data_IF_361490708395
#
_entry.id   IF_361490708395
#
_cell.length_a   1.000
_cell.length_b   1.000
_cell.length_c   1.000
_cell.angle_alpha   90.00
_cell.angle_beta   90.00
_cell.angle_gamma   90.00
#
_symmetry.space_group_name_H-M   'P 1'
#
loop_
_entity.id
_entity.type
_entity.pdbx_description
1 polymer ?
#
# COMPACT_ATOMS: atom_id res chain seq x y z
N UNK A 1 -30.45 -21.69 23.00
CA UNK A 1 -29.47 -21.80 22.24
C UNK A 1 -28.59 -20.53 21.86
N UNK A 2 -28.84 -19.60 20.88
CA UNK A 2 -27.76 -18.43 20.72
C UNK A 2 -27.30 -17.59 21.79
N UNK A 3 -28.07 -17.51 22.70
CA UNK A 3 -27.08 -16.61 23.53
C UNK A 3 -26.16 -17.22 24.39
N UNK A 4 -26.42 -18.85 24.40
CA UNK A 4 -25.64 -19.55 24.69
C UNK A 4 -24.30 -20.08 24.36
N UNK A 5 -24.65 -19.95 22.88
CA UNK A 5 -23.26 -19.40 21.75
C UNK A 5 -22.58 -18.41 21.87
N UNK A 6 -23.23 -17.19 22.03
CA UNK A 6 -22.55 -16.08 22.25
C UNK A 6 -21.82 -16.11 23.68
N UNK A 7 -22.32 -16.66 25.29
CA UNK A 7 -21.56 -16.87 25.95
C UNK A 7 -20.52 -17.61 26.06
N UNK A 8 -20.39 -18.76 25.49
CA UNK A 8 -19.37 -19.71 24.89
C UNK A 8 -18.79 -19.12 24.48
N UNK A 9 -18.79 -18.20 23.53
CA UNK A 9 -17.72 -17.25 22.50
C UNK A 9 -16.65 -16.27 22.82
N UNK A 10 -17.53 -15.69 23.43
CA UNK A 10 -17.04 -14.70 24.29
C UNK A 10 -16.52 -14.74 25.24
N UNK A 11 -16.61 -15.95 26.78
CA UNK A 11 -15.80 -16.51 27.35
C UNK A 11 -14.42 -17.20 27.04
N UNK A 12 -14.81 -18.11 25.93
CA UNK A 12 -13.40 -18.63 25.61
C UNK A 12 -12.74 -17.96 24.67
N UNK A 13 -13.06 -16.85 23.72
CA UNK A 13 -12.34 -15.56 22.91
C UNK A 13 -11.19 -15.04 24.02
N UNK A 14 -12.19 -14.66 24.98
CA UNK A 14 -11.37 -13.34 26.15
C UNK A 14 -10.09 -14.40 27.30
N UNK A 15 -9.92 -15.84 27.51
CA UNK A 15 -9.59 -16.91 27.99
C UNK A 15 -8.66 -16.94 27.11
N UNK A 16 -8.38 -17.34 25.47
CA UNK A 16 -7.94 -17.92 25.00
C UNK A 16 -6.73 -16.37 24.80
N UNK A 17 -7.79 -15.26 24.34
CA UNK A 17 -6.73 -13.97 23.62
C UNK A 17 -5.80 -13.46 24.94
N UNK A 18 -6.00 -13.98 26.64
CA UNK A 18 -5.47 -13.55 27.16
C UNK A 18 -4.20 -14.57 27.47
N UNK A 19 -4.57 -16.30 27.41
CA UNK A 19 -3.19 -17.23 27.22
C UNK A 19 -2.63 -16.45 26.37
N UNK A 20 -2.93 -16.07 25.10
CA UNK A 20 -1.65 -16.01 24.42
C UNK A 20 -1.14 -14.75 24.29
N UNK A 21 -1.26 -13.44 24.99
CA UNK A 21 -1.12 -12.00 25.28
C UNK A 21 -0.02 -12.58 26.41
N UNK A 22 -0.79 -13.18 27.53
CA UNK A 22 1.01 -14.10 28.77
C UNK A 22 2.03 -14.08 28.32
N UNK A 23 1.52 -15.46 27.28
CA UNK A 23 2.88 -16.03 26.49
C UNK A 23 3.40 -15.52 25.67
N UNK A 24 3.18 -13.99 25.15
CA UNK A 24 3.72 -13.25 23.89
C UNK A 24 4.68 -12.44 25.05
N UNK A 25 3.81 -11.75 25.91
CA UNK A 25 4.56 -10.53 26.80
C UNK A 25 5.47 -10.70 27.21
N UNK A 26 5.45 -11.91 28.19
CA UNK A 26 6.54 -12.69 29.27
C UNK A 26 7.59 -13.36 28.81
N UNK A 27 7.37 -13.47 26.75
CA UNK A 27 8.63 -14.49 26.19
C UNK A 27 8.90 -15.31 26.77
N UNK A 28 7.47 -16.64 27.20
CA UNK A 28 7.56 -17.50 27.50
C UNK A 28 7.53 -18.62 25.90
N UNK A 29 7.36 -17.59 24.92
CA UNK A 29 7.43 -18.04 23.10
C UNK A 29 8.56 -17.57 22.64
N UNK A 30 9.78 -18.03 22.12
CA UNK A 30 10.80 -17.22 21.51
C UNK A 30 9.94 -16.74 20.06
N UNK A 31 10.44 -15.40 19.77
CA UNK A 31 9.78 -14.33 18.56
C UNK A 31 9.40 -15.18 17.43
N UNK A 32 10.50 -15.97 16.80
CA UNK A 32 10.30 -16.96 15.84
C UNK A 32 8.97 -17.71 15.67
N UNK A 33 8.68 -18.29 17.04
CA UNK A 33 7.93 -19.24 16.56
C UNK A 33 6.23 -18.38 17.51
N UNK A 34 6.30 -16.69 17.41
CA UNK A 34 4.92 -16.28 17.70
C UNK A 34 3.89 -16.80 16.91
N UNK A 35 4.21 -16.64 15.22
CA UNK A 35 3.48 -16.50 14.34
C UNK A 35 2.48 -18.38 14.49
N UNK A 36 3.38 -19.30 14.90
CA UNK A 36 3.35 -20.71 14.72
C UNK A 36 2.25 -21.08 16.47
N UNK A 37 2.78 -20.66 17.47
CA UNK A 37 1.99 -20.15 18.57
C UNK A 37 0.33 -19.63 18.32
N UNK A 38 0.40 -18.22 17.93
CA UNK A 38 -1.10 -17.74 17.40
C UNK A 38 -1.76 -18.61 16.43
N UNK A 39 -1.38 -19.12 15.52
CA UNK A 39 -1.97 -19.83 14.81
C UNK A 39 -2.82 -21.36 15.39
N UNK A 40 -1.93 -21.94 15.79
CA UNK A 40 -1.89 -23.04 16.92
C UNK A 40 -2.77 -23.18 17.73
N UNK A 41 -2.74 -21.45 18.72
CA UNK A 41 -4.00 -21.18 19.65
C UNK A 41 -4.98 -21.25 19.24
N UNK A 42 -5.36 -20.43 18.06
CA UNK A 42 -6.53 -20.14 17.23
C UNK A 42 -7.22 -21.45 16.74
N UNK A 43 -6.60 -22.36 16.32
CA UNK A 43 -7.25 -23.66 15.88
C UNK A 43 -7.61 -24.46 16.96
N UNK A 44 -6.97 -24.53 18.41
CA UNK A 44 -7.59 -24.99 19.65
C UNK A 44 -8.70 -24.69 20.03
N UNK A 45 -8.97 -23.45 20.17
CA UNK A 45 -9.77 -22.54 20.73
C UNK A 45 -10.84 -22.50 19.72
N UNK A 46 -10.46 -22.19 18.40
CA UNK A 46 -12.01 -22.61 17.68
C UNK A 46 -12.48 -24.30 17.71
N UNK A 47 -11.65 -24.93 17.68
CA UNK A 47 -11.48 -26.20 17.60
C UNK A 47 -12.91 -26.87 19.27
N UNK A 48 -12.47 -26.16 20.15
CA UNK A 48 -12.84 -26.57 21.48
C UNK A 48 -14.11 -25.89 21.45
N UNK A 49 -14.30 -24.47 21.24
CA UNK A 49 -15.49 -23.84 21.04
C UNK A 49 -16.53 -24.50 20.32
N UNK A 50 -16.37 -25.15 19.75
CA UNK A 50 -17.47 -25.76 18.63
C UNK A 50 -17.48 -27.63 18.81
N UNK A 51 -16.52 -27.65 19.65
CA UNK A 51 -17.00 -29.19 20.39
C UNK A 51 -17.94 -28.65 21.48
N UNK A 52 -17.93 -27.64 22.39
CA UNK A 52 -19.08 -27.05 23.22
C UNK A 52 -20.52 -26.81 23.19
N UNK A 53 -20.44 -26.01 21.77
CA UNK A 53 -21.68 -25.33 20.98
C UNK A 53 -21.29 -25.34 20.08
N UNK A 54 -21.93 -25.97 19.11
CA UNK A 54 -22.12 -25.71 17.29
C UNK A 54 -22.07 -24.08 17.33
N UNK A 55 -21.38 -23.49 16.10
CA UNK A 55 -20.68 -22.93 15.13
C UNK A 55 -20.49 -21.74 16.57
N UNK A 56 -19.84 -21.32 17.58
CA UNK A 56 -19.43 -20.75 18.67
C UNK A 56 -18.37 -20.61 18.26
N UNK A 57 -17.00 -21.20 17.82
CA UNK A 57 -15.63 -21.42 17.27
C UNK A 57 -15.31 -19.89 16.54
N UNK A 58 -15.63 -19.47 15.36
CA UNK A 58 -15.96 -18.09 14.58
C UNK A 58 -15.81 -17.03 15.83
N UNK A 59 -16.91 -16.40 16.68
CA UNK A 59 -16.71 -15.95 17.71
C UNK A 59 -15.67 -15.53 18.70
N UNK A 60 -15.18 -17.19 19.01
CA UNK A 60 -14.29 -17.24 20.43
C UNK A 60 -13.53 -16.47 19.29
N UNK A 61 -12.79 -17.17 18.11
CA UNK A 61 -11.70 -16.09 17.36
C UNK A 61 -11.78 -14.81 16.85
N UNK A 62 -12.98 -14.46 16.66
CA UNK A 62 -13.40 -12.86 16.42
C UNK A 62 -13.00 -12.08 18.16
N UNK A 63 -13.01 -12.66 19.11
CA UNK A 63 -13.09 -11.99 20.20
C UNK A 63 -11.74 -12.34 21.10
N UNK A 64 -11.45 -13.14 21.12
CA UNK A 64 -9.49 -13.30 20.68
C UNK A 64 -8.60 -12.44 19.63
N UNK A 65 -9.26 -12.16 18.91
CA UNK A 65 -8.78 -10.97 17.81
C UNK A 65 -8.22 -9.30 18.29
N UNK A 66 -10.19 -9.61 18.68
CA UNK A 66 -10.40 -8.15 19.20
C UNK A 66 -9.30 -7.74 20.84
N UNK A 67 -9.26 -8.91 21.33
CA UNK A 67 -8.49 -8.73 22.61
C UNK A 67 -7.39 -8.24 22.48
N UNK A 68 -6.69 -8.81 21.76
CA UNK A 68 -5.29 -9.12 21.25
C UNK A 68 -5.27 -7.87 20.63
N UNK A 69 -5.86 -6.94 19.64
CA UNK A 69 -5.74 -5.91 18.89
C UNK A 69 -5.80 -4.46 19.56
N UNK A 70 -6.37 -4.73 21.04
CA UNK A 70 -6.82 -3.53 21.75
C UNK A 70 -5.38 -3.55 23.11
N UNK A 71 -4.16 -4.54 22.94
CA UNK A 71 -2.96 -4.68 23.60
C UNK A 71 -2.50 -3.45 23.25
N UNK A 72 -1.52 -2.95 23.86
CA UNK A 72 -0.89 -1.51 23.25
C UNK A 72 0.26 -1.82 23.85
N UNK A 73 0.97 -2.59 24.99
CA UNK A 73 2.18 -4.12 25.26
C UNK A 73 2.33 -4.75 24.40
N UNK A 74 1.79 -5.26 22.71
CA UNK A 74 1.83 -6.16 22.23
C UNK A 74 1.95 -5.78 20.86
N UNK A 75 3.15 -5.89 20.34
CA UNK A 75 3.67 -5.98 18.52
C UNK A 75 2.93 -7.01 18.00
N UNK A 76 1.69 -6.92 17.74
CA UNK A 76 0.87 -8.08 16.82
C UNK A 76 1.28 -8.06 15.31
N UNK A 77 1.86 -6.97 14.70
CA UNK A 77 2.24 -6.81 13.22
C UNK A 77 2.82 -7.83 12.31
N UNK A 78 4.42 -8.99 12.93
CA UNK A 78 4.86 -10.10 12.81
C UNK A 78 3.48 -11.07 12.38
N UNK A 79 2.34 -10.72 13.49
CA UNK A 79 1.11 -11.88 13.12
C UNK A 79 0.18 -11.49 12.52
N UNK A 80 -0.01 -10.53 12.09
CA UNK A 80 -0.74 -9.79 11.31
C UNK A 80 -0.08 -9.95 9.72
N UNK A 81 0.60 -9.73 9.56
CA UNK A 81 1.56 -9.77 8.08
C UNK A 81 1.74 -11.56 7.80
N UNK A 82 1.58 -12.29 8.61
CA UNK A 82 1.99 -13.91 8.80
C UNK A 82 0.34 -14.17 8.30
N UNK A 83 -0.94 -13.94 9.01
CA UNK A 83 -2.15 -13.82 9.26
C UNK A 83 -2.52 -13.91 7.92
N UNK A 84 -1.93 -12.63 7.31
CA UNK A 84 -2.57 -12.28 5.54
C UNK A 84 -2.01 -13.18 4.66
N UNK A 85 -0.87 -12.95 4.73
CA UNK A 85 -0.15 -13.94 3.54
C UNK A 85 -0.91 -15.91 3.86
N UNK A 86 -1.28 -15.98 4.55
CA UNK A 86 -1.73 -17.73 5.19
C UNK A 86 -2.76 -17.12 4.90
N UNK A 87 -3.52 -16.41 4.84
CA UNK A 87 -5.42 -15.99 3.96
C UNK A 87 -5.56 -15.89 2.87
N UNK A 88 -4.71 -15.21 1.78
CA UNK A 88 -4.38 -15.67 0.92
C UNK A 88 -4.06 -16.78 0.01
N UNK A 89 -3.05 -17.60 0.51
CA UNK A 89 -2.72 -18.47 0.78
C UNK A 89 -4.36 -19.94 0.51
N UNK A 90 -4.72 -20.29 1.76
CA UNK A 90 -5.62 -21.08 2.15
C UNK A 90 -7.18 -20.54 1.25
N UNK A 91 -7.33 -19.00 1.10
CA UNK A 91 -8.45 -18.20 0.14
C UNK A 91 -8.14 -19.01 -1.33
N UNK A 92 -7.00 -19.07 -1.68
CA UNK A 92 -6.93 -19.75 -3.14
C UNK A 92 -6.45 -21.22 -3.25
N UNK A 93 -6.40 -21.43 -2.41
CA UNK A 93 -6.60 -23.26 -2.57
C UNK A 93 -7.93 -23.60 -2.09
N UNK A 94 -8.70 -23.34 -1.15
CA UNK A 94 -10.21 -23.10 -0.97
C UNK A 94 -11.57 -22.78 -2.47
N UNK A 95 -10.80 -21.82 -2.64
CA UNK A 95 -11.56 -21.49 -4.49
C UNK A 95 -11.06 -22.65 -5.60
N UNK A 96 -9.99 -23.16 -5.46
CA UNK A 96 -9.67 -24.04 -6.16
C UNK A 96 -9.95 -25.30 -6.10
N UNK A 97 -10.29 -25.64 -4.99
CA UNK A 97 -10.97 -26.77 -4.42
C UNK A 97 -12.39 -26.53 -4.70
N UNK A 98 -13.41 -25.53 -4.01
CA UNK A 98 -14.40 -25.68 -4.52
C UNK A 98 -14.97 -25.52 -5.93
N UNK A 99 -13.54 -24.90 -6.91
CA UNK A 99 -14.39 -24.97 -8.30
C UNK A 99 -13.98 -26.56 -8.99
N UNK A 100 -12.74 -27.22 -8.30
CA UNK A 100 -13.26 -28.39 -9.08
C UNK A 100 -14.86 -29.44 -8.41
N UNK A 101 -14.89 -29.08 -7.26
CA UNK A 101 -16.26 -29.85 -7.27
C UNK A 101 -17.57 -28.94 -7.88
N UNK A 102 -17.49 -28.53 -8.69
CA UNK A 102 -18.68 -27.78 -9.58
C UNK A 102 -19.00 -28.81 -11.07
N UNK A 103 -19.89 -29.25 -10.44
CA UNK A 103 -20.52 -29.75 -12.20
C UNK A 103 -21.15 -28.14 -13.24
N UNK A 104 -20.26 -28.38 -13.93
CA UNK A 104 -20.16 -27.63 -15.04
C UNK A 104 -22.11 -27.97 -15.62
N UNK A 105 -22.28 -29.07 -15.53
CA UNK A 105 -23.79 -29.14 -16.29
C UNK A 105 -24.94 -28.72 -15.78
N UNK A 106 -24.40 -29.04 -13.93
CA UNK A 106 -25.40 -28.24 -13.30
C UNK A 106 -25.23 -26.61 -13.53
N UNK A 107 -24.27 -25.93 -12.96
CA UNK A 107 -24.08 -24.43 -13.03
C UNK A 107 -24.97 -23.70 -14.70
N UNK A 108 -24.62 -24.75 -15.96
CA UNK A 108 -25.63 -24.31 -17.01
C UNK A 108 -26.66 -24.50 -16.51
N UNK A 109 -27.64 -25.76 -16.02
CA UNK A 109 -28.94 -25.53 -15.88
C UNK A 109 -29.36 -24.27 -14.94
N UNK A 110 -29.09 -23.73 -14.24
CA UNK A 110 -29.50 -22.89 -13.41
C UNK A 110 -28.66 -21.18 -13.76
N UNK A 111 -28.07 -21.06 -15.06
CA UNK A 111 -27.38 -20.00 -15.47
C UNK A 111 -28.38 -18.77 -15.73
N UNK A 112 -29.41 -18.74 -16.04
CA UNK A 112 -30.70 -18.13 -16.04
C UNK A 112 -31.70 -17.51 -14.55
N UNK A 113 -31.57 -18.16 -13.68
CA UNK A 113 -32.14 -18.07 -12.51
C UNK A 113 -30.77 -17.03 -11.35
N UNK A 114 -29.47 -17.85 -12.07
CA UNK A 114 -28.40 -17.05 -11.27
C UNK A 114 -27.60 -15.61 -11.75
N UNK A 115 -28.30 -15.82 -13.15
CA UNK A 115 -28.01 -14.19 -13.61
C UNK A 115 -29.00 -13.18 -13.39
N UNK A 116 -30.23 -13.71 -13.18
CA UNK A 116 -31.27 -12.52 -12.49
C UNK A 116 -30.86 -12.47 -11.51
N UNK A 117 -30.87 -13.40 -10.78
CA UNK A 117 -30.29 -12.91 -9.19
C UNK A 117 -29.00 -12.48 -9.01
N UNK A 118 -28.19 -12.38 -10.24
CA UNK A 118 -27.02 -11.66 -9.85
C UNK A 118 -27.34 -10.34 -10.37
N UNK A 119 -28.79 -9.76 -11.18
CA UNK A 119 -28.53 -8.31 -11.38
C UNK A 119 -29.34 -7.83 -10.46
N UNK A 120 -30.36 -8.44 -9.85
CA UNK A 120 -31.05 -8.03 -8.68
C UNK A 120 -29.75 -7.51 -7.73
N UNK A 121 -29.46 -8.06 -7.52
CA UNK A 121 -28.31 -8.30 -6.30
C UNK A 121 -27.56 -7.19 -6.67
N UNK A 122 -26.91 -7.24 -7.76
CA UNK A 122 -25.83 -5.74 -8.44
C UNK A 122 -26.53 -4.24 -8.58
N UNK A 123 -27.96 -4.36 -9.28
CA UNK A 123 -28.17 -3.30 -9.26
C UNK A 123 -29.54 -2.92 -8.55
N UNK A 124 -30.15 -3.44 -7.58
CA UNK A 124 -30.84 -3.34 -6.75
C UNK A 124 -30.59 -3.39 -5.23
N UNK A 125 -30.29 -4.23 -5.12
CA UNK A 125 -29.94 -4.98 -2.84
C UNK A 125 -28.60 -3.82 -3.09
N UNK A 126 -27.52 -3.92 -3.55
CA UNK A 126 -26.21 -3.32 -3.59
C UNK A 126 -26.80 -1.46 -3.19
N UNK A 127 -27.19 -1.15 -4.31
CA UNK A 127 -27.32 0.21 -4.28
C UNK A 127 -28.20 0.66 -2.80
N UNK A 128 -29.22 0.13 -2.72
CA UNK A 128 -30.35 0.11 -1.97
C UNK A 128 -29.65 0.26 -0.31
N UNK A 129 -28.51 -0.88 -0.05
CA UNK A 129 -27.98 -1.09 1.18
C UNK A 129 -27.09 0.05 1.36
N UNK A 130 -25.89 0.09 0.35
CA UNK A 130 -24.95 1.25 0.43
C UNK A 130 -25.70 2.54 0.43
N UNK A 131 -26.57 3.00 -0.20
CA UNK A 131 -27.34 4.41 -0.10
C UNK A 131 -27.70 4.93 1.58
N UNK A 132 -28.65 3.74 1.82
CA UNK A 132 -29.35 3.71 3.18
C UNK A 132 -28.43 3.74 4.73
N UNK A 133 -26.99 2.94 4.35
CA UNK A 133 -26.09 2.61 5.17
C UNK A 133 -25.37 3.95 5.07
N UNK A 134 -25.08 4.94 3.84
CA UNK A 134 -23.97 5.84 4.53
C UNK A 134 -25.03 7.38 4.05
N UNK A 135 -26.17 6.99 4.49
CA UNK A 135 -27.38 8.45 4.61
C UNK A 135 -26.50 9.45 4.99
N UNK A 136 -25.92 9.38 6.65
CA UNK A 136 -25.50 10.43 6.91
C UNK A 136 -24.06 10.62 7.10
N UNK A 137 -23.04 10.06 6.35
CA UNK A 137 -21.75 10.10 5.98
C UNK A 137 -21.68 10.90 4.82
N UNK A 138 -20.54 11.92 5.08
CA UNK A 138 -19.68 12.96 4.15
C UNK A 138 -19.11 11.97 2.99
N UNK A 139 -19.60 11.40 2.43
CA UNK A 139 -19.25 10.35 1.83
C UNK A 139 -19.94 11.29 0.46
N UNK A 140 -18.71 10.97 -1.05
CA UNK A 140 -19.41 11.70 -1.80
C UNK A 140 -20.10 10.53 -3.04
N UNK A 141 -20.83 11.18 -4.12
CA UNK A 141 -21.61 10.44 -4.59
C UNK A 141 -20.62 9.48 -5.67
N UNK A 142 -20.03 9.81 -5.93
CA UNK A 142 -19.12 9.10 -6.98
C UNK A 142 -18.49 7.91 -6.15
N UNK A 143 -18.16 7.81 -4.55
CA UNK A 143 -17.34 6.91 -3.53
C UNK A 143 -18.65 6.12 -3.38
N UNK A 144 -19.82 6.38 -3.28
CA UNK A 144 -20.87 5.56 -2.43
C UNK A 144 -21.03 4.87 -4.45
N UNK A 145 -21.06 5.08 -4.98
CA UNK A 145 -21.56 4.43 -6.28
C UNK A 145 -20.80 3.76 -6.91
N UNK A 146 -18.97 3.73 -6.64
CA UNK A 146 -18.10 2.80 -6.27
C UNK A 146 -18.54 1.80 -5.19
N UNK A 147 -18.80 1.82 -3.89
CA UNK A 147 -18.99 0.77 -2.85
C UNK A 147 -20.19 0.19 -3.37
N UNK A 148 -21.38 0.52 -4.06
CA UNK A 148 -22.04 -0.09 -4.85
C UNK A 148 -21.95 -0.92 -5.47
N UNK A 149 -21.40 -0.81 -6.45
CA UNK A 149 -20.79 -1.60 -7.43
C UNK A 149 -19.70 -2.66 -6.93
N UNK A 150 -19.08 -2.44 -5.63
CA UNK A 150 -17.82 -3.38 -5.53
C UNK A 150 -18.53 -3.79 -4.05
N UNK A 151 -18.63 -5.55 -4.15
CA UNK A 151 -19.02 -5.96 -3.60
C UNK A 151 -18.83 -7.64 -3.20
N UNK A 152 -17.32 -7.43 -2.18
CA UNK A 152 -16.45 -8.65 -2.03
C UNK A 152 -17.68 -9.44 -1.60
N UNK A 153 -17.80 -10.97 -2.17
CA UNK A 153 -17.92 -12.13 -1.72
C UNK A 153 -17.42 -12.91 -0.94
N UNK A 154 -17.68 -13.18 0.58
CA UNK A 154 -17.06 -14.43 0.93
C UNK A 154 -17.37 -15.58 0.67
N UNK A 155 -16.04 -16.80 1.07
CA UNK A 155 -16.36 -17.56 1.16
C UNK A 155 -17.60 -18.38 2.49
N UNK A 156 -17.78 -17.61 3.22
CA UNK A 156 -18.45 -17.97 4.14
C UNK A 156 -20.01 -18.26 3.40
N UNK A 157 -20.23 -17.59 2.58
CA UNK A 157 -21.44 -17.57 2.37
C UNK A 157 -21.76 -18.80 1.25
N UNK A 158 -20.63 -19.17 0.18
CA UNK A 158 -20.77 -20.41 -0.21
C UNK A 158 -21.17 -21.90 1.23
N UNK A 159 -20.24 -21.76 2.19
CA UNK A 159 -19.96 -22.59 2.64
C UNK A 159 -21.53 -23.02 3.98
N UNK A 160 -22.13 -21.96 3.86
CA UNK A 160 -23.16 -21.65 4.58
C UNK A 160 -24.43 -22.35 3.72
N UNK A 161 -24.21 -21.69 2.67
CA UNK A 161 -25.35 -22.37 1.37
C UNK A 161 -25.45 -23.45 2.01
N UNK A 162 -23.62 -24.19 1.49
CA UNK A 162 -23.53 -26.04 1.64
C UNK A 162 -24.62 -26.50 2.88
N UNK A 163 -24.03 -25.76 3.64
CA UNK A 163 -24.74 -26.40 4.98
C UNK A 163 -26.39 -26.43 5.40
N UNK A 164 -26.93 -25.80 4.81
CA UNK A 164 -28.52 -25.10 4.83
C UNK A 164 -29.13 -25.79 3.68
N UNK A 165 -28.23 -26.53 2.74
CA UNK A 165 -28.55 -27.15 1.34
C UNK A 165 -28.82 -28.58 2.03
N UNK A 166 -27.55 -28.82 2.54
CA UNK A 166 -27.94 -30.59 3.42
C UNK A 166 -28.78 -30.33 4.36
N UNK A 167 -29.46 -29.70 5.18
CA UNK A 167 -30.03 -29.91 6.08
C UNK A 167 -31.36 -29.66 5.72
N UNK A 168 -31.51 -28.89 4.69
CA UNK A 168 -33.03 -28.46 3.92
C UNK A 168 -33.43 -29.93 3.17
N UNK A 169 -32.16 -30.31 3.07
CA UNK A 169 -32.57 -31.74 1.70
C UNK A 169 -33.11 -32.77 2.94
N UNK A 170 -32.48 -32.61 4.00
CA UNK A 170 -32.49 -33.94 5.37
C UNK A 170 -34.21 -33.47 5.50
N UNK A 171 -34.94 -32.36 5.50
CA UNK A 171 -36.35 -31.87 5.80
C UNK A 171 -37.24 -32.15 4.65
N UNK A 172 -36.85 -32.48 3.78
CA UNK A 172 -37.69 -32.36 2.38
C UNK A 172 -37.89 -32.23 1.60
N UNK A 173 -37.13 -30.93 1.13
CA UNK A 173 -36.72 -29.79 0.61
C UNK A 173 -35.71 -30.07 -0.57
N UNK A 174 -36.43 -30.54 -1.79
CA UNK A 174 -35.84 -30.97 -2.46
C UNK A 174 -34.97 -29.89 -3.43
N UNK A 175 -35.52 -29.16 -3.72
CA UNK A 175 -35.15 -27.20 -4.10
C UNK A 175 -33.72 -27.07 -3.46
N UNK A 176 -34.07 -27.56 -2.45
CA UNK A 176 -32.78 -27.20 -2.15
C UNK A 176 -31.28 -27.57 -2.42
N UNK A 177 -31.04 -28.06 -3.12
CA UNK A 177 -30.08 -28.85 -3.81
C UNK A 177 -29.73 -27.60 -5.38
N UNK A 178 -30.51 -26.75 -5.60
CA UNK A 178 -29.98 -25.53 -5.80
C UNK A 178 -29.10 -24.06 -5.39
N UNK A 179 -29.33 -24.20 -3.95
CA UNK A 179 -28.49 -23.30 -3.28
C UNK A 179 -27.14 -23.38 -3.48
N UNK A 180 -26.46 -24.27 -3.46
CA UNK A 180 -25.02 -24.08 -4.01
C UNK A 180 -24.19 -23.76 -5.15
N UNK A 181 -25.06 -24.45 -6.52
CA UNK A 181 -25.03 -24.44 -7.68
C UNK A 181 -25.59 -22.34 -7.69
N UNK A 182 -26.47 -22.38 -7.34
CA UNK A 182 -26.75 -20.66 -7.44
C UNK A 182 -25.78 -19.88 -6.83
N UNK A 183 -25.33 -20.07 -5.60
CA UNK A 183 -24.54 -19.21 -4.56
C UNK A 183 -22.72 -19.33 -5.24
N UNK A 184 -22.90 -19.85 -5.90
CA UNK A 184 -21.59 -20.50 -6.68
C UNK A 184 -21.40 -19.63 -7.84
N UNK A 185 -22.95 -19.63 -8.95
CA UNK A 185 -22.82 -18.91 -9.97
C UNK A 185 -22.56 -17.57 -9.37
N UNK A 186 -23.17 -17.00 -8.61
CA UNK A 186 -23.40 -15.79 -7.70
C UNK A 186 -21.67 -15.06 -7.62
N UNK A 187 -21.14 -15.97 -6.73
CA UNK A 187 -19.64 -15.60 -6.63
C UNK A 187 -18.97 -15.57 -8.18
N UNK A 188 -18.93 -16.44 -8.92
CA UNK A 188 -17.99 -16.27 -10.10
C UNK A 188 -18.31 -15.24 -10.02
N UNK A 189 -19.72 -15.12 -11.04
CA UNK A 189 -20.17 -13.83 -11.80
C UNK A 189 -19.65 -12.71 -11.28
N UNK A 190 -19.91 -11.93 -9.68
CA UNK A 190 -19.57 -10.69 -9.18
C UNK A 190 -18.05 -10.85 -9.01
N UNK A 191 -17.69 -11.65 -8.87
CA UNK A 191 -16.12 -11.94 -9.09
C UNK A 191 -15.60 -11.25 -10.20
N UNK A 192 -15.97 -12.33 -11.48
CA UNK A 192 -15.27 -11.65 -12.62
C UNK A 192 -16.04 -10.65 -13.00
N UNK A 193 -17.09 -9.99 -13.13
CA UNK A 193 -17.14 -9.29 -13.51
C UNK A 193 -16.87 -7.55 -12.52
N UNK A 194 -17.15 -7.97 -10.96
CA UNK A 194 -16.42 -6.68 -10.70
C UNK A 194 -14.49 -6.96 -10.91
N UNK A 195 -13.92 -7.78 -10.96
CA UNK A 195 -12.40 -7.58 -11.38
C UNK A 195 -12.11 -7.11 -12.18
N UNK A 196 -13.01 -7.01 -13.48
CA UNK A 196 -12.64 -7.02 -14.67
C UNK A 196 -12.75 -5.22 -14.79
N UNK A 197 -14.14 -4.84 -13.78
CA UNK A 197 -14.30 -3.35 -14.27
C UNK A 197 -14.45 -2.64 -13.47
N UNK A 198 -13.74 -2.71 -12.11
CA UNK A 198 -13.83 -1.88 -10.58
C UNK A 198 -12.59 -0.82 -11.11
N UNK A 199 -11.66 -0.62 -11.94
CA UNK A 199 -10.49 -0.01 -12.28
C UNK A 199 -11.16 0.95 -13.70
N UNK A 200 -12.01 0.20 -14.49
CA UNK A 200 -12.79 1.37 -15.28
C UNK A 200 -13.90 2.36 -14.94
N UNK A 201 -14.41 1.61 -13.82
CA UNK A 201 -15.87 2.66 -13.21
C UNK A 201 -14.76 3.30 -12.13
N UNK A 202 -13.68 2.94 -11.05
CA UNK A 202 -13.16 4.02 -10.57
C UNK A 202 -12.79 5.28 -11.20
N UNK A 203 -12.00 4.55 -12.09
CA UNK A 203 -11.20 6.08 -13.23
C UNK A 203 -12.19 6.81 -13.74
N UNK A 204 -13.87 6.47 -14.09
CA UNK A 204 -14.43 7.03 -14.60
C UNK A 204 -15.14 8.02 -13.74
N UNK A 205 -15.36 7.29 -12.52
CA UNK A 205 -16.04 8.20 -11.42
C UNK A 205 -14.87 9.45 -10.62
N UNK A 206 -13.80 9.21 -11.13
CA UNK A 206 -12.50 10.25 -10.60
C UNK A 206 -12.41 9.77 -9.36
N UNK A 207 -12.49 8.51 -8.50
CA UNK A 207 -12.18 7.74 -7.54
C UNK A 207 -11.04 6.88 -7.10
N UNK A 208 -10.33 6.71 -8.91
CA UNK A 208 -9.50 6.02 -8.35
C UNK A 208 -7.95 6.66 -8.30
N UNK A 209 -7.33 6.45 -7.25
CA UNK A 209 -6.14 6.58 -6.41
C UNK A 209 -5.21 6.85 -7.84
N UNK A 210 -4.54 8.38 -7.61
CA UNK A 210 -3.51 8.70 -8.71
C UNK A 210 -2.63 7.55 -8.83
N UNK A 211 -2.26 7.78 -10.22
CA UNK A 211 -0.86 6.46 -10.00
C UNK A 211 0.45 6.97 -9.49
N UNK A 212 1.24 6.01 -8.35
CA UNK A 212 2.12 6.52 -7.55
C UNK A 212 3.39 7.24 -8.31
N UNK A 213 3.01 8.04 -8.95
CA UNK A 213 4.30 8.95 -9.85
C UNK A 213 5.09 9.63 -8.68
N UNK A 214 4.22 10.43 -7.63
CA UNK A 214 4.63 11.72 -6.55
C UNK A 214 6.34 11.35 -6.13
N UNK A 215 6.38 11.81 -5.23
CA UNK A 215 8.02 12.15 -4.24
C UNK A 215 7.27 12.54 -2.93
N UNK A 216 7.87 12.12 -2.12
CA UNK A 216 8.06 11.97 -0.75
C UNK A 216 9.31 12.64 -0.31
N UNK A 217 9.26 13.73 0.06
CA UNK A 217 11.08 14.46 0.18
C UNK A 217 10.99 14.73 1.30
N UNK A 218 11.66 13.69 2.22
CA UNK A 218 12.63 14.13 3.49
C UNK A 218 13.64 14.96 3.90
N UNK A 219 13.32 16.36 4.06
CA UNK A 219 14.08 17.44 3.91
C UNK A 219 13.49 18.69 3.38
N UNK A 220 12.85 19.83 4.42
CA UNK A 220 12.61 20.70 3.22
C UNK A 220 13.67 21.84 2.67
N UNK A 221 14.39 21.25 2.64
CA UNK A 221 16.10 22.20 2.35
C UNK A 221 15.53 23.32 0.89
N UNK A 222 16.43 24.13 0.85
CA UNK A 222 16.25 25.26 -0.73
C UNK A 222 16.55 23.97 -1.61
N UNK A 223 17.43 23.07 -1.28
CA UNK A 223 17.61 22.07 -2.88
C UNK A 223 16.39 21.42 -2.70
N UNK A 224 15.24 20.64 -1.92
CA UNK A 224 14.26 20.25 -2.26
C UNK A 224 13.14 20.94 -2.49
N UNK A 225 13.27 22.39 -1.66
CA UNK A 225 12.23 22.95 -2.38
C UNK A 225 12.44 23.67 -3.96
N UNK A 226 13.29 23.89 -4.23
CA UNK A 226 13.76 24.19 -5.87
C UNK A 226 13.22 22.90 -6.78
N UNK A 227 13.69 21.60 -6.16
CA UNK A 227 13.18 20.35 -6.86
C UNK A 227 12.20 19.73 -7.15
N UNK A 228 11.00 20.67 -5.67
CA UNK A 228 9.62 20.07 -5.66
C UNK A 228 9.01 21.55 -6.36
N UNK A 229 9.83 22.43 -6.77
CA UNK A 229 8.98 23.15 -7.47
C UNK A 229 9.25 23.04 -9.12
N UNK A 230 10.32 22.68 -9.64
CA UNK A 230 10.35 21.87 -10.96
C UNK A 230 9.70 21.02 -11.36
N UNK A 231 9.50 20.15 -10.01
CA UNK A 231 8.68 18.54 -10.62
C UNK A 231 7.11 18.77 -10.60
N UNK A 232 6.84 19.75 -9.99
CA UNK A 232 5.46 19.92 -9.78
C UNK A 232 5.12 20.64 -11.20
N UNK A 233 6.03 21.45 -12.18
CA UNK A 233 5.67 21.69 -13.32
C UNK A 233 5.33 20.62 -14.49
N UNK A 234 5.53 19.64 -14.14
CA UNK A 234 5.31 18.16 -15.18
C UNK A 234 3.94 17.30 -14.03
N UNK A 235 3.53 18.33 -13.28
CA UNK A 235 2.15 17.70 -12.58
C UNK A 235 2.35 16.44 -11.72
N UNK A 236 4.05 16.18 -11.20
CA UNK A 236 4.43 15.45 -10.23
C UNK A 236 3.93 15.85 -8.76
N UNK A 237 3.16 15.31 -8.35
CA UNK A 237 3.11 15.23 -6.74
C UNK A 237 4.56 15.50 -6.02
N UNK A 238 4.53 16.60 -4.88
CA UNK A 238 6.01 16.37 -4.14
C UNK A 238 5.13 16.45 -2.90
N UNK A 239 5.75 16.27 -2.04
CA UNK A 239 5.36 16.20 -0.34
C UNK A 239 6.73 16.43 0.49
N UNK A 240 6.68 17.47 1.10
CA UNK A 240 7.94 17.55 1.50
C UNK A 240 7.94 17.51 3.57
N UNK A 241 8.62 16.72 3.82
CA UNK A 241 8.29 16.65 5.30
C UNK A 241 9.69 17.21 6.19
N UNK A 242 9.57 17.53 7.17
CA UNK A 242 10.47 18.26 8.21
C UNK A 242 10.68 18.33 9.13
N UNK A 243 11.06 18.66 10.33
CA UNK A 243 10.83 18.96 11.76
C UNK A 243 11.06 20.01 12.01
N UNK A 244 11.83 20.84 11.12
CA UNK A 244 12.15 22.19 11.00
C UNK A 244 10.86 23.13 11.04
N UNK A 245 10.38 23.45 11.51
CA UNK A 245 9.31 24.82 11.46
C UNK A 245 9.78 25.72 10.38
N UNK A 246 10.88 26.54 10.12
CA UNK A 246 11.50 27.53 9.03
C UNK A 246 11.26 26.65 7.59
N UNK A 247 12.26 25.41 7.90
CA UNK A 247 11.77 24.93 6.61
C UNK A 247 10.79 24.59 6.17
N UNK A 248 9.54 24.06 6.90
CA UNK A 248 8.01 23.76 6.25
C UNK A 248 7.67 25.57 6.09
N UNK A 249 7.53 26.35 6.83
CA UNK A 249 7.19 27.63 7.00
C UNK A 249 7.67 27.91 5.30
N UNK A 250 8.83 28.00 4.81
CA UNK A 250 9.23 28.57 3.95
C UNK A 250 9.05 27.42 2.38
N UNK A 251 8.88 27.00 2.95
CA UNK A 251 8.13 25.43 1.55
C UNK A 251 6.30 25.87 1.36
N UNK A 252 5.55 26.35 2.52
CA UNK A 252 4.58 26.82 2.03
C UNK A 252 4.19 28.08 2.01
N UNK A 253 5.16 28.75 1.89
CA UNK A 253 5.23 30.26 1.39
C UNK A 253 4.77 30.19 -0.27
N UNK A 254 5.43 29.20 -0.76
CA UNK A 254 6.00 28.96 -1.80
C UNK A 254 4.51 27.94 -2.27
N UNK A 255 3.87 27.55 -1.61
CA UNK A 255 2.56 26.55 -2.09
C UNK A 255 3.18 25.44 -2.44
N UNK A 256 4.38 24.70 -1.50
CA UNK A 256 4.34 23.57 -1.26
C UNK A 256 3.40 22.99 -0.54
N UNK A 257 3.38 21.27 -0.93
CA UNK A 257 2.99 20.29 -0.06
C UNK A 257 3.62 20.30 0.89
N UNK A 258 3.45 20.10 2.67
CA UNK A 258 4.05 19.74 3.76
C UNK A 258 3.90 19.35 5.19
N UNK A 259 4.61 17.91 5.15
CA UNK A 259 4.27 17.46 6.01
C UNK A 259 5.26 18.32 7.58
N UNK A 260 4.60 18.73 8.60
CA UNK A 260 5.54 19.13 9.77
C UNK A 260 5.85 18.03 10.66
N UNK A 261 6.86 17.80 10.80
CA UNK A 261 6.81 16.64 11.94
C UNK A 261 8.09 15.62 11.67
N UNK A 262 8.70 14.67 12.34
CA UNK A 262 9.12 13.59 12.13
C UNK A 262 8.77 12.77 11.32
N UNK A 263 9.51 12.70 9.96
CA UNK A 263 8.56 11.65 9.17
C UNK A 263 8.44 10.33 9.74
N UNK A 264 9.38 9.68 10.27
CA UNK A 264 9.56 8.40 10.79
C UNK A 264 8.79 8.22 12.45
N UNK A 265 7.55 9.31 12.45
CA UNK A 265 6.60 8.99 13.57
C UNK A 265 5.54 8.76 13.46
N UNK A 266 5.06 7.57 14.19
CA UNK A 266 3.24 7.14 14.13
C UNK A 266 2.37 8.06 13.97
N UNK A 267 2.71 9.74 14.32
CA UNK A 267 1.94 10.34 13.72
C UNK A 267 2.50 10.69 12.14
N UNK A 268 3.24 10.56 11.72
CA UNK A 268 3.73 10.26 10.10
C UNK A 268 2.60 9.54 9.49
N UNK A 269 2.60 8.42 10.20
CA UNK A 269 1.61 7.07 9.76
C UNK A 269 0.42 7.60 9.55
N UNK A 270 -0.22 8.04 10.41
CA UNK A 270 -1.44 8.27 10.28
C UNK A 270 -1.56 9.43 9.68
N UNK A 271 -1.01 10.89 9.63
CA UNK A 271 -1.20 12.12 9.35
C UNK A 271 -0.78 12.67 7.71
N UNK A 272 0.31 11.40 7.67
CA UNK A 272 1.36 11.76 6.29
C UNK A 272 0.44 11.42 4.96
N UNK A 273 -0.33 11.79 4.36
CA UNK A 273 -1.07 11.56 3.28
C UNK A 273 -0.26 11.32 1.89
N UNK A 274 0.16 9.52 1.82
CA UNK A 274 0.84 9.37 0.67
C UNK A 274 0.25 9.24 -0.79
N UNK A 275 -1.04 9.31 -0.83
CA UNK A 275 -1.80 8.96 -2.01
C UNK A 275 -1.26 9.59 -3.40
N UNK A 276 -0.76 8.88 -4.66
CA UNK A 276 -0.17 9.34 -5.77
C UNK A 276 1.27 9.42 -5.57
N UNK A 277 1.84 9.44 -4.13
CA UNK A 277 3.73 9.30 -4.03
C UNK A 277 3.95 7.75 -4.14
N UNK A 278 4.90 7.58 -5.16
CA UNK A 278 5.56 6.13 -5.25
C UNK A 278 7.01 6.24 -5.11
N UNK A 279 7.38 7.14 -4.47
CA UNK A 279 8.93 7.00 -4.21
C UNK A 279 9.72 8.08 -2.91
N UNK A 280 10.61 7.54 -2.08
CA UNK A 280 11.12 8.44 -1.63
C UNK A 280 12.32 8.76 -1.42
N UNK A 281 12.51 10.34 -1.29
CA UNK A 281 13.48 11.03 -1.61
C UNK A 281 14.47 11.61 -0.04
N UNK A 282 15.25 10.72 0.38
CA UNK A 282 15.71 11.30 1.57
C UNK A 282 16.83 12.12 1.79
N UNK A 283 16.86 13.05 1.50
CA UNK A 283 17.69 14.19 1.25
C UNK A 283 17.68 15.75 2.75
N UNK A 284 17.48 15.39 3.57
CA UNK A 284 17.38 16.02 5.42
C UNK A 284 19.47 15.86 4.93
N UNK A 285 19.16 17.19 5.90
CA UNK A 285 20.62 16.99 6.36
C UNK A 285 21.43 16.26 7.55
N UNK A 286 20.30 15.73 8.71
CA UNK A 286 20.34 14.63 9.35
C UNK A 286 20.99 13.36 8.46
N UNK A 287 22.29 12.68 8.49
CA UNK A 287 21.90 11.47 7.89
C UNK A 287 20.92 10.67 8.42
N UNK A 288 21.23 10.05 9.43
CA UNK A 288 20.54 9.00 10.33
C UNK A 288 18.67 9.26 10.19
N UNK A 289 18.14 10.53 9.83
CA UNK A 289 17.49 10.60 9.61
C UNK A 289 17.16 9.96 7.79
N UNK A 290 17.74 10.20 7.35
CA UNK A 290 17.72 9.43 6.09
C UNK A 290 17.83 8.18 5.84
N UNK A 291 18.89 7.82 6.80
CA UNK A 291 18.57 5.98 6.48
C UNK A 291 17.62 5.51 7.64
N UNK A 292 16.99 6.21 8.51
CA UNK A 292 16.15 5.60 9.23
C UNK A 292 14.51 5.78 8.16
N UNK A 293 14.59 6.55 7.82
CA UNK A 293 13.81 6.72 6.66
C UNK A 293 13.67 6.12 5.13
N UNK A 294 14.56 5.32 4.63
CA UNK A 294 14.66 4.34 3.98
C UNK A 294 14.25 3.55 4.13
N UNK A 295 14.24 2.89 5.60
CA UNK A 295 14.38 1.86 6.12
C UNK A 295 12.42 1.56 6.17
N UNK A 296 12.15 3.29 6.85
CA UNK A 296 10.65 2.43 7.01
C UNK A 296 9.70 2.71 5.89
N UNK A 297 10.51 3.48 4.79
CA UNK A 297 9.18 3.97 3.69
C UNK A 297 9.70 2.62 2.86
N UNK A 298 10.75 1.56 3.12
CA UNK A 298 11.06 0.30 2.24
C UNK A 298 9.72 -0.47 1.78
N UNK A 299 8.83 -0.42 3.01
CA UNK A 299 7.39 -1.19 2.51
C UNK A 299 6.79 -0.89 2.03
N UNK A 300 6.19 0.37 1.52
CA UNK A 300 5.62 1.21 1.04
C UNK A 300 6.10 1.48 -0.11
N UNK A 301 7.21 1.97 -0.54
CA UNK A 301 7.47 1.90 -2.07
C UNK A 301 8.27 1.28 -2.57
N UNK A 302 8.76 -0.12 -2.05
CA UNK A 302 9.76 -0.98 -2.64
C UNK A 302 11.27 -0.35 -2.17
N UNK A 303 11.96 -1.01 -2.31
CA UNK A 303 13.83 -1.06 -2.33
C UNK A 303 14.07 -0.21 -3.57
N UNK A 304 13.65 -0.37 -4.59
CA UNK A 304 13.77 0.69 -5.59
C UNK A 304 13.59 1.63 -5.99
N UNK A 305 12.32 2.07 -5.05
CA UNK A 305 11.80 3.60 -5.34
C UNK A 305 12.27 4.68 -4.05
N UNK A 306 12.99 4.53 -3.22
CA UNK A 306 13.81 4.27 -1.69
C UNK A 306 15.17 4.98 -2.16
N UNK A 307 15.24 6.55 -1.96
CA UNK A 307 16.37 6.85 -2.44
C UNK A 307 16.82 8.09 -1.69
N UNK A 308 18.37 7.85 -1.76
CA UNK A 308 18.82 8.68 -0.56
C UNK A 308 20.42 9.71 -1.05
N UNK A 309 20.95 10.55 -0.27
CA UNK A 309 22.07 11.56 -0.54
C UNK A 309 23.21 10.31 0.53
N UNK A 310 24.00 10.54 -0.35
CA UNK A 310 25.41 10.17 -0.44
C UNK A 310 25.86 10.50 1.41
N UNK A 311 26.76 10.03 2.33
CA UNK A 311 27.10 11.12 3.54
C UNK A 311 28.93 11.01 2.82
N UNK A 312 29.24 12.10 3.07
CA UNK A 312 30.54 12.22 3.31
C UNK A 312 31.67 10.99 3.82
N UNK A 313 31.01 10.67 4.93
CA UNK A 313 31.55 9.31 6.02
C UNK A 313 30.98 7.69 5.45
N UNK A 314 30.64 7.77 4.06
CA UNK A 314 30.00 6.39 3.74
C UNK A 314 31.49 5.56 2.45
N UNK A 315 32.63 6.77 2.25
CA UNK A 315 33.09 6.34 1.46
C UNK A 315 34.77 6.21 2.61
N UNK A 316 34.72 6.45 3.63
CA UNK A 316 35.16 6.22 4.93
C UNK A 316 35.05 4.82 5.73
N UNK A 317 34.09 4.23 5.55
CA UNK A 317 33.72 3.39 6.32
C UNK A 317 34.24 1.50 5.53
N UNK A 318 35.09 1.31 6.13
CA UNK A 318 35.45 -0.36 6.10
C UNK A 318 34.41 -1.29 5.85
N UNK A 319 33.99 -2.34 4.70
CA UNK A 319 32.59 -3.11 4.58
C UNK A 319 32.28 -3.63 6.08
N UNK A 320 32.88 -3.89 7.03
CA UNK A 320 32.87 -4.19 8.32
C UNK A 320 31.83 -3.70 9.20
N UNK A 321 31.95 -1.99 8.58
CA UNK A 321 31.08 -1.46 9.10
C UNK A 321 30.21 -0.13 8.47
N UNK A 322 29.67 -0.79 7.37
CA UNK A 322 28.93 -0.41 6.72
C UNK A 322 27.53 -0.82 7.12
N UNK A 323 26.62 -0.53 6.80
CA UNK A 323 24.98 -1.36 7.06
C UNK A 323 24.86 -1.85 5.70
N UNK A 324 23.70 -3.01 5.71
CA UNK A 324 24.10 -3.41 4.43
C UNK A 324 22.96 -2.84 3.28
N UNK A 325 23.73 -2.54 1.84
CA UNK A 325 23.27 -1.90 0.57
C UNK A 325 21.56 -1.59 0.57
N UNK A 326 21.12 -3.01 1.32
CA UNK A 326 19.65 -3.25 0.98
C UNK A 326 18.99 -2.52 1.80
N UNK A 327 18.99 -2.38 2.92
CA UNK A 327 18.81 -1.10 3.82
C UNK A 327 18.73 -0.12 3.65
N UNK A 328 19.99 0.78 3.03
CA UNK A 328 19.99 2.02 2.67
C UNK A 328 19.33 2.58 2.04
N UNK A 329 18.49 2.42 0.83
CA UNK A 329 18.56 3.58 -0.21
C UNK A 329 19.08 3.71 -1.57
N UNK A 330 18.96 3.62 -2.40
CA UNK A 330 19.66 3.92 -3.49
C UNK A 330 20.37 5.72 -3.30
N UNK A 331 21.34 4.93 -4.25
CA UNK A 331 22.05 6.64 -3.84
C UNK A 331 21.89 7.46 -5.16
N UNK A 332 21.27 8.91 -4.47
CA UNK A 332 21.05 9.93 -5.93
C UNK A 332 22.27 10.30 -6.14
N UNK A 333 21.82 10.83 -7.46
CA UNK A 333 22.94 11.36 -8.51
C UNK A 333 24.31 10.87 -8.59
N UNK A 334 24.95 11.39 -7.70
CA UNK A 334 26.59 10.69 -8.20
C UNK A 334 27.21 10.51 -6.85
N UNK A 335 28.32 9.71 -6.85
CA UNK A 335 29.18 9.34 -6.03
C UNK A 335 29.67 10.49 -4.62
N UNK A 336 29.51 11.67 -5.21
CA UNK A 336 30.30 12.71 -5.14
C UNK A 336 28.95 13.75 -4.44
N UNK A 337 27.77 13.47 -4.61
CA UNK A 337 26.86 14.47 -4.23
C UNK A 337 26.73 14.54 -2.76
N UNK A 338 27.27 14.65 -1.55
CA UNK A 338 26.38 15.37 -0.45
C UNK A 338 25.55 16.46 -0.12
N UNK A 339 24.77 16.41 0.35
CA UNK A 339 24.05 17.22 0.91
C UNK A 339 24.62 18.83 1.43
N UNK A 340 25.86 19.06 1.75
CA UNK A 340 26.61 19.71 2.09
C UNK A 340 27.29 20.53 0.74
N UNK A 341 26.87 20.19 -0.57
CA UNK A 341 28.20 19.70 -1.31
C UNK A 341 26.64 20.59 -2.52
N UNK A 342 25.41 19.76 -2.35
CA UNK A 342 24.17 20.64 -2.60
C UNK A 342 23.50 21.97 -2.30
N UNK A 343 23.77 22.30 -1.58
CA UNK A 343 23.54 23.20 -0.25
C UNK A 343 24.18 24.42 -1.03
N UNK A 344 25.38 23.82 -0.77
CA UNK A 344 26.61 25.11 -1.06
C UNK A 344 26.36 25.51 -2.61
N UNK A 345 25.69 25.04 -3.41
CA UNK A 345 25.87 25.43 -5.02
C UNK A 345 24.33 25.78 -5.10
N UNK A 346 23.66 25.53 -4.71
CA UNK A 346 22.48 26.29 -4.61
C UNK A 346 22.35 28.01 -3.67
N UNK A 347 23.05 27.82 -2.67
CA UNK A 347 23.49 28.97 -2.20
C UNK A 347 24.56 29.88 -3.12
N UNK A 348 25.39 29.27 -4.03
CA UNK A 348 25.90 30.26 -4.61
C UNK A 348 25.25 30.88 -5.94
N UNK A 349 24.08 30.29 -6.07
CA UNK A 349 22.77 30.52 -7.40
C UNK A 349 22.67 29.54 -8.08
N UNK A 350 23.48 28.63 -7.96
CA UNK A 350 22.98 27.42 -9.02
C UNK A 350 21.51 27.09 -8.95
N UNK A 351 20.59 27.05 -10.30
CA UNK A 351 19.27 26.61 -10.17
C UNK A 351 18.90 25.26 -10.94
N UNK A 352 17.59 24.71 -10.78
CA UNK A 352 17.43 23.52 -11.38
C UNK A 352 17.15 23.38 -12.83
N UNK A 353 17.64 23.18 -13.90
CA UNK A 353 17.03 23.58 -15.13
C UNK A 353 16.67 22.76 -16.15
N UNK A 354 15.33 22.73 -16.63
CA UNK A 354 14.80 21.54 -17.47
C UNK A 354 15.32 22.06 -18.62
N UNK A 355 15.70 20.71 -19.46
CA UNK A 355 16.52 20.68 -20.85
C UNK A 355 16.07 19.75 -21.59
N UNK A 356 14.92 19.86 -22.59
CA UNK A 356 14.32 19.08 -23.76
C UNK A 356 15.47 18.10 -24.58
N UNK A 357 15.80 16.73 -24.42
CA UNK A 357 16.36 15.71 -26.02
C UNK A 357 15.51 15.97 -26.84
N UNK A 358 16.26 16.18 -28.06
CA UNK A 358 15.79 15.80 -29.18
C UNK A 358 16.53 15.23 -29.90
N UNK A 359 15.92 14.71 -31.39
CA UNK A 359 16.73 14.15 -32.30
C UNK A 359 18.35 14.39 -32.18
N UNK A 360 18.11 15.39 -32.35
CA UNK A 360 19.64 16.31 -32.70
C UNK A 360 20.54 16.51 -31.77
N UNK A 361 19.63 16.69 -30.70
CA UNK A 361 20.30 17.16 -29.55
C UNK A 361 20.17 16.18 -28.35
N UNK A 362 20.60 14.95 -28.46
CA UNK A 362 20.74 13.78 -28.01
C UNK A 362 21.46 13.55 -26.45
N UNK A 363 21.01 12.88 -25.69
CA UNK A 363 21.81 12.68 -24.26
C UNK A 363 23.55 12.43 -24.54
N UNK A 364 24.18 11.92 -25.34
CA UNK A 364 25.36 12.15 -26.08
C UNK A 364 25.74 13.22 -25.51
N UNK A 365 25.01 14.74 -26.77
CA UNK A 365 25.62 15.60 -26.99
C UNK A 365 25.82 16.43 -25.95
N UNK A 366 24.21 16.18 -25.15
CA UNK A 366 24.62 16.97 -23.76
C UNK A 366 25.15 16.55 -22.77
N UNK A 367 25.49 15.23 -23.08
CA UNK A 367 26.68 15.03 -21.77
C UNK A 367 28.26 15.49 -21.85
N UNK A 368 28.40 15.46 -23.33
CA UNK A 368 30.09 16.09 -24.24
C UNK A 368 29.44 17.45 -23.57
N UNK A 369 28.46 18.38 -24.01
CA UNK A 369 28.57 19.96 -23.32
C UNK A 369 28.34 20.22 -22.56
N UNK A 370 27.83 19.50 -21.51
CA UNK A 370 26.99 19.92 -19.59
C UNK A 370 28.23 18.95 -18.69
N UNK A 371 28.78 17.89 -18.92
CA UNK A 371 29.28 17.17 -18.19
C UNK A 371 30.17 17.29 -16.60
N UNK A 372 30.73 19.03 -17.29
CA UNK A 372 31.67 19.42 -15.97
C UNK A 372 31.01 20.62 -14.95
N UNK A 373 29.96 20.91 -16.05
CA UNK A 373 29.07 22.10 -15.38
C UNK A 373 27.60 21.89 -14.72
N UNK A 374 26.96 21.04 -15.00
CA UNK A 374 25.45 20.48 -14.67
C UNK A 374 25.69 19.17 -13.72
N UNK A 375 24.88 18.82 -13.11
CA UNK A 375 24.90 17.92 -12.14
C UNK A 375 23.00 17.45 -12.83
N UNK A 376 23.32 15.92 -13.54
CA UNK A 376 21.85 15.82 -13.80
C UNK A 376 21.05 14.99 -12.57
N UNK A 377 19.92 15.45 -12.43
CA UNK A 377 19.35 15.70 -11.36
C UNK A 377 17.95 14.05 -11.49
N UNK A 378 17.02 14.41 -12.72
CA UNK A 378 16.13 13.58 -13.15
C UNK A 378 16.18 13.33 -14.32
N UNK A 379 15.47 12.47 -14.95
CA UNK A 379 14.89 12.39 -16.44
C UNK A 379 13.45 12.20 -16.39
N UNK A 380 12.98 12.96 -17.16
CA UNK A 380 11.71 12.99 -17.13
C UNK A 380 10.98 12.69 -18.38
N UNK A 381 9.92 11.55 -18.49
CA UNK A 381 9.70 11.01 -20.16
C UNK A 381 8.69 11.91 -20.51
N UNK A 382 8.02 11.34 -21.80
CA UNK A 382 6.78 12.25 -22.56
C UNK A 382 5.22 11.63 -21.56
N UNK A 383 5.88 10.77 -20.80
CA UNK A 383 4.67 10.69 -19.92
C UNK A 383 4.50 11.49 -18.33
N UNK A 384 5.03 12.06 -18.45
CA UNK A 384 5.42 12.92 -17.14
C UNK A 384 5.70 11.68 -16.43
N UNK A 385 6.28 11.04 -16.17
CA UNK A 385 6.99 10.05 -15.51
C UNK A 385 8.73 10.66 -14.95
N UNK A 386 8.92 10.85 -14.15
CA UNK A 386 10.79 11.25 -13.53
C UNK A 386 11.09 10.04 -13.17
N UNK A 387 12.27 10.10 -13.00
CA UNK A 387 13.65 9.07 -12.50
C UNK A 387 15.00 9.83 -11.96
N UNK A 388 14.90 9.49 -10.81
CA UNK A 388 16.06 10.34 -10.49
C UNK A 388 17.69 9.50 -11.09
N UNK A 389 18.78 10.17 -11.30
CA UNK A 389 19.99 10.14 -11.83
C UNK A 389 20.35 8.66 -10.34
N UNK A 390 20.63 7.66 -10.35
CA UNK A 390 21.30 6.88 -9.40
C UNK A 390 22.73 6.44 -9.57
N UNK A 391 23.48 6.27 -8.66
CA UNK A 391 24.51 5.83 -8.78
C UNK A 391 24.77 3.92 -9.05
N UNK A 392 25.41 4.13 -10.13
CA UNK A 392 25.47 2.27 -10.47
C UNK A 392 24.04 2.03 -11.19
N UNK A 393 23.34 2.83 -11.89
CA UNK A 393 22.84 2.47 -12.68
C UNK A 393 23.12 3.67 -14.13
N UNK A 394 23.02 2.80 -15.77
CA UNK A 394 22.84 3.77 -16.11
C UNK A 394 21.52 3.86 -17.39
N UNK A 395 21.53 5.34 -16.93
CA UNK A 395 20.05 5.88 -17.65
C UNK A 395 20.44 6.44 -18.83
N UNK A 396 19.79 5.97 -20.10
CA UNK A 396 20.04 6.36 -21.97
C UNK A 396 18.61 7.02 -22.18
N UNK A 397 18.23 8.17 -21.62
CA UNK A 397 17.43 9.26 -21.70
C UNK A 397 17.09 9.13 -23.38
N UNK A 398 15.93 8.99 -23.54
CA UNK A 398 15.42 9.19 -25.05
C UNK A 398 14.99 10.74 -26.07
N UNK A 399 15.19 10.57 -27.01
CA UNK A 399 14.64 12.21 -27.71
C UNK A 399 12.92 12.07 -26.79
N UNK A 400 12.57 13.50 -26.72
CA UNK A 400 11.39 13.72 -26.38
C UNK A 400 11.12 13.87 -24.48
N UNK A 401 12.62 13.29 -23.98
CA UNK A 401 12.50 13.64 -22.59
C UNK A 401 13.27 14.48 -21.85
N UNK A 402 12.48 15.12 -21.21
CA UNK A 402 13.26 16.69 -20.46
C UNK A 402 14.05 15.91 -18.99
N UNK A 403 15.63 16.79 -19.39
CA UNK A 403 16.96 16.90 -17.97
C UNK A 403 16.25 17.46 -17.08
N UNK A 404 16.40 17.74 -16.10
CA UNK A 404 16.45 18.50 -14.83
C UNK A 404 17.53 18.05 -14.11
N UNK A 405 18.39 19.45 -14.02
CA UNK A 405 19.72 19.49 -13.69
C UNK A 405 20.20 20.56 -12.77
N UNK A 406 21.35 20.50 -12.10
CA UNK A 406 21.72 21.61 -11.41
C UNK A 406 22.63 22.73 -12.09
N UNK A 407 22.21 23.73 -12.18
CA UNK A 407 23.35 24.59 -13.11
C UNK A 407 23.64 26.12 -12.56
N UNK A 408 24.57 26.68 -12.89
CA UNK A 408 24.94 27.96 -12.98
C UNK A 408 23.46 28.88 -13.46
N UNK A 409 23.24 30.01 -12.62
CA UNK A 409 22.14 30.73 -13.30
C UNK A 409 22.64 31.64 -14.92
N UNK A 410 23.61 31.87 -14.70
CA UNK A 410 24.27 32.58 -15.74
C UNK A 410 24.60 31.90 -17.34
N UNK A 411 23.97 30.34 -17.29
CA UNK A 411 25.03 29.51 -18.43
C UNK A 411 23.83 29.85 -19.42
N UNK A 412 22.61 30.61 -19.18
CA UNK A 412 21.47 30.49 -20.07
C UNK A 412 21.50 31.79 -21.04
N UNK A 413 22.05 33.15 -21.03
CA UNK A 413 22.11 33.87 -21.70
C UNK A 413 22.78 33.86 -23.46
N UNK A 414 23.40 33.04 -23.26
CA UNK A 414 23.95 32.71 -24.48
C UNK A 414 24.04 31.22 -25.39
N UNK A 415 22.78 31.51 -25.49
CA UNK A 415 22.24 30.44 -27.16
C UNK A 415 21.01 31.15 -27.81
#
# INVERSE_FOLDING_TARGET
VFLFTIAIGVVLGVIAGFILERLLVNHYIPEYLHNLAALSLVLVAFSFSNTLQHESGLLTVTIMGMWLANRPDLDIHPILNFKENLTVLLISVLFILLAARIDLQQLMSVAWQAAALLLVIQFVARPAKIFVSTWRQDITWQEKSLLAWIAPRGIVAAAISAIFAERLIELGYEDAKLLVPLTFSVIIGTVVLQSATAGFIARRLGVAEPEPTGFLLVGANAFSRSLAQELGKFDLRCVLADSNWDNIRQARMIGLETFYGNPVSDHADIHLDLSGIGSLLAVSHQRYINVIAAIHYSADFSDRRVFRLASSNDKRRSEKHAVSGSLQGRQLFSEDTTYSNLLSRVNEGDVIKATNLTEEFNWPTYQKKYSHTRLPLFVVDEKNKARPFVVGEIIEPTAGSTILALARQDEGSNA
#
